data_IF_888371002380
#
_entry.id   IF_888371002380
#
_cell.length_a   1.000
_cell.length_b   1.000
_cell.length_c   1.000
_cell.angle_alpha   90.00
_cell.angle_beta   90.00
_cell.angle_gamma   90.00
#
_symmetry.space_group_name_H-M   'P 1'
#
loop_
_entity.id
_entity.type
_entity.pdbx_description
1 polymer ?
#
# COMPACT_ATOMS: atom_id res chain seq x y z
N UNK A 1 16.29 -4.98 -0.53
CA UNK A 1 14.98 -4.65 0.42
C UNK A 1 14.18 -5.79 -0.19
N UNK A 2 14.17 -6.29 -1.49
CA UNK A 2 13.27 -7.36 -1.75
C UNK A 2 14.13 -9.10 -1.77
N UNK A 3 15.38 -9.08 -1.50
CA UNK A 3 16.64 -9.94 -1.45
C UNK A 3 16.11 -10.96 0.50
N UNK A 4 15.68 -10.07 0.86
CA UNK A 4 15.42 -10.26 2.48
C UNK A 4 14.19 -10.64 2.37
N UNK A 5 13.01 -10.67 1.42
CA UNK A 5 12.00 -11.07 0.98
C UNK A 5 11.53 -12.46 0.89
N UNK A 6 12.88 -13.26 0.97
CA UNK A 6 12.71 -14.85 0.85
C UNK A 6 13.93 -15.22 1.57
N UNK A 7 14.68 -14.91 1.89
CA UNK A 7 15.70 -14.86 2.85
C UNK A 7 14.99 -15.94 4.34
N UNK A 8 14.33 -15.56 4.52
CA UNK A 8 13.60 -16.20 5.56
C UNK A 8 12.15 -17.25 5.43
N UNK A 9 12.11 -17.48 4.08
CA UNK A 9 11.16 -18.36 3.58
C UNK A 9 11.91 -20.01 3.63
N UNK A 10 13.20 -20.27 3.88
CA UNK A 10 13.95 -21.56 3.74
C UNK A 10 13.83 -22.31 4.92
N UNK A 11 13.64 -21.76 6.48
CA UNK A 11 13.62 -21.87 7.24
C UNK A 11 12.42 -22.54 7.67
N UNK A 12 10.99 -22.23 7.58
CA UNK A 12 9.85 -22.79 7.46
C UNK A 12 9.43 -24.07 7.13
N UNK A 13 9.99 -24.13 5.72
CA UNK A 13 8.90 -24.88 4.54
C UNK A 13 9.79 -26.72 5.16
N UNK A 14 10.58 -26.77 6.11
CA UNK A 14 11.00 -27.82 6.56
C UNK A 14 10.18 -28.59 7.22
N UNK A 15 8.91 -28.42 7.89
CA UNK A 15 8.67 -29.12 9.01
C UNK A 15 6.68 -29.28 9.07
N UNK A 16 6.13 -28.53 7.55
CA UNK A 16 4.38 -28.29 7.50
C UNK A 16 3.77 -28.41 6.31
N UNK A 17 4.94 -28.74 5.35
CA UNK A 17 3.71 -29.71 3.75
C UNK A 17 4.37 -28.56 2.39
N UNK A 18 5.87 -29.32 2.26
CA UNK A 18 6.91 -28.50 1.44
C UNK A 18 5.22 -28.33 -0.29
N UNK A 19 4.47 -29.25 -0.14
CA UNK A 19 3.87 -29.47 -1.45
C UNK A 19 2.88 -28.43 -1.91
N UNK A 20 2.05 -27.81 -0.31
CA UNK A 20 1.06 -27.40 -0.82
C UNK A 20 1.86 -25.99 -0.96
N UNK A 21 2.54 -25.87 0.18
CA UNK A 21 3.44 -24.04 0.16
C UNK A 21 3.96 -24.32 -0.88
N UNK A 22 4.36 -24.88 -1.81
CA UNK A 22 5.35 -24.51 -3.38
C UNK A 22 4.13 -24.40 -4.45
N UNK A 23 2.81 -25.37 -3.83
CA UNK A 23 1.39 -24.60 -4.74
C UNK A 23 1.00 -22.95 -5.38
N UNK A 24 0.78 -22.20 -3.92
CA UNK A 24 1.09 -20.85 -3.52
C UNK A 24 2.12 -20.41 -4.24
N UNK A 25 3.63 -20.43 -3.77
CA UNK A 25 4.66 -19.76 -3.42
C UNK A 25 4.89 -19.41 -4.84
N UNK A 26 5.45 -20.91 -5.79
CA UNK A 26 6.27 -20.77 -7.30
C UNK A 26 5.28 -20.21 -8.10
N UNK A 27 4.39 -19.75 -8.49
CA UNK A 27 3.14 -19.00 -9.28
C UNK A 27 3.61 -17.47 -9.02
N UNK A 28 3.30 -17.60 -7.54
CA UNK A 28 3.43 -15.69 -6.75
C UNK A 28 4.62 -15.62 -7.47
N UNK A 29 5.93 -15.89 -7.09
CA UNK A 29 7.02 -15.90 -6.96
C UNK A 29 7.26 -15.69 -9.11
N UNK A 30 6.95 -16.26 -9.63
CA UNK A 30 7.26 -16.16 -11.25
C UNK A 30 6.47 -14.59 -11.88
N UNK A 31 5.18 -14.46 -10.95
CA UNK A 31 4.63 -13.21 -10.88
C UNK A 31 5.31 -12.06 -10.82
N UNK A 32 6.16 -12.04 -9.62
CA UNK A 32 6.68 -11.08 -9.19
C UNK A 32 8.15 -10.70 -9.52
N UNK A 33 8.81 -11.56 -10.50
CA UNK A 33 10.04 -11.49 -11.07
C UNK A 33 9.65 -10.77 -12.76
N UNK A 34 8.01 -11.17 -13.19
CA UNK A 34 7.50 -10.27 -14.11
C UNK A 34 7.42 -9.20 -13.41
N UNK A 35 6.95 -9.01 -12.80
CA UNK A 35 6.05 -7.44 -12.48
C UNK A 35 7.40 -6.42 -11.84
N UNK A 36 8.60 -7.18 -11.18
CA UNK A 36 10.12 -6.62 -10.74
C UNK A 36 10.52 -6.07 -12.62
N UNK A 37 10.65 -7.15 -13.53
CA UNK A 37 11.34 -6.72 -14.41
C UNK A 37 10.56 -5.78 -15.41
N UNK A 38 9.54 -6.21 -15.24
CA UNK A 38 8.56 -5.07 -15.91
C UNK A 38 8.62 -3.24 -15.31
N UNK A 39 8.61 -3.31 -13.87
CA UNK A 39 8.33 -1.91 -13.46
C UNK A 39 9.78 -1.80 -13.25
N UNK A 40 11.20 -2.26 -13.09
CA UNK A 40 12.35 -1.78 -13.41
C UNK A 40 12.63 -1.37 -14.57
N UNK A 41 12.08 -1.69 -15.69
CA UNK A 41 11.80 -1.27 -17.14
C UNK A 41 11.41 -0.10 -16.98
N UNK A 42 10.08 0.17 -16.42
CA UNK A 42 9.19 1.48 -16.41
C UNK A 42 9.91 2.43 -15.96
N UNK A 43 10.40 2.64 -14.81
CA UNK A 43 11.49 3.29 -14.04
C UNK A 43 12.76 4.18 -14.87
N UNK A 44 13.14 3.08 -15.29
CA UNK A 44 14.14 3.39 -16.12
C UNK A 44 13.96 4.47 -16.90
N UNK A 45 12.67 3.86 -17.82
CA UNK A 45 12.22 4.92 -18.93
C UNK A 45 11.59 6.22 -18.64
N UNK A 46 10.89 6.24 -17.30
CA UNK A 46 10.85 7.47 -16.80
C UNK A 46 11.83 8.43 -16.31
N UNK A 47 13.02 7.26 -15.85
CA UNK A 47 14.50 7.86 -15.36
C UNK A 47 14.66 8.90 -16.75
N UNK A 48 14.72 8.03 -17.78
CA UNK A 48 15.64 8.81 -18.82
C UNK A 48 14.60 9.65 -19.44
N UNK A 49 13.54 10.01 -19.84
CA UNK A 49 12.52 10.91 -20.19
C UNK A 49 12.78 12.31 -19.10
N UNK A 50 13.04 12.18 -17.93
CA UNK A 50 13.46 13.03 -16.99
C UNK A 50 15.23 13.37 -16.99
N UNK A 51 15.85 12.82 -17.25
CA UNK A 51 17.27 13.47 -17.57
C UNK A 51 17.44 14.15 -18.89
N UNK A 52 16.47 13.94 -20.16
CA UNK A 52 16.18 14.50 -20.93
C UNK A 52 15.67 15.63 -20.96
N UNK A 53 14.87 15.80 -20.14
CA UNK A 53 14.06 17.16 -19.57
C UNK A 53 14.71 18.15 -18.62
N UNK A 54 16.51 17.31 -18.05
CA UNK A 54 17.08 18.16 -17.37
C UNK A 54 17.96 18.56 -18.17
N UNK A 55 18.59 17.81 -19.30
CA UNK A 55 19.48 17.97 -20.04
C UNK A 55 18.99 18.99 -20.82
N UNK A 56 17.59 19.51 -21.80
CA UNK A 56 17.42 20.37 -22.15
C UNK A 56 17.33 21.70 -21.15
N UNK A 57 16.75 21.73 -20.19
CA UNK A 57 16.79 22.62 -19.38
C UNK A 57 18.50 23.39 -19.04
N UNK A 58 19.37 22.53 -18.79
CA UNK A 58 20.61 23.09 -18.53
C UNK A 58 21.28 23.83 -20.18
N UNK A 59 20.60 23.52 -21.31
CA UNK A 59 21.38 23.13 -22.25
C UNK A 59 21.00 25.13 -22.81
N UNK A 60 19.49 24.94 -21.93
CA UNK A 60 18.91 26.32 -22.20
C UNK A 60 19.62 27.23 -21.03
N UNK A 61 19.66 26.98 -19.88
CA UNK A 61 20.14 27.76 -18.96
C UNK A 61 22.07 28.54 -19.71
N UNK A 62 22.81 27.30 -20.62
CA UNK A 62 24.11 27.18 -20.81
C UNK A 62 23.95 28.76 -21.73
N UNK A 63 22.67 28.58 -22.61
CA UNK A 63 22.89 29.91 -23.76
C UNK A 63 22.17 30.41 -23.16
N UNK A 64 21.72 31.03 -22.27
CA UNK A 64 21.14 32.35 -21.61
C UNK A 64 22.70 32.68 -20.80
N UNK A 65 23.05 31.76 -19.89
CA UNK A 65 25.01 32.33 -19.65
C UNK A 65 25.73 32.88 -20.93
N UNK A 66 25.74 32.59 -21.79
CA UNK A 66 26.69 32.75 -22.81
C UNK A 66 26.00 33.98 -23.30
N UNK A 67 24.79 34.86 -22.88
CA UNK A 67 24.08 36.30 -23.31
C UNK A 67 25.00 37.39 -22.02
N UNK A 68 24.97 36.73 -20.99
CA UNK A 68 25.20 37.44 -20.18
C UNK A 68 26.68 37.95 -19.87
N UNK A 69 27.25 39.51 -20.13
CA UNK A 69 29.17 39.96 -19.54
C UNK A 69 29.16 40.39 -18.37
N UNK A 70 30.28 40.43 -17.95
CA UNK A 70 31.01 41.55 -16.75
C UNK A 70 30.95 40.45 -15.41
N UNK A 71 30.58 41.34 -14.56
CA UNK A 71 30.34 40.61 -12.99
C UNK A 71 29.21 39.95 -12.74
N UNK A 72 28.28 40.04 -13.56
CA UNK A 72 26.89 39.15 -13.72
C UNK A 72 27.07 37.68 -13.97
N UNK A 73 28.19 37.26 -14.28
CA UNK A 73 28.83 36.19 -15.18
C UNK A 73 29.18 34.96 -14.08
N UNK A 74 29.92 35.69 -12.81
CA UNK A 74 30.15 35.12 -11.78
C UNK A 74 28.87 34.65 -11.05
N UNK A 75 28.27 35.46 -11.01
CA UNK A 75 27.01 35.40 -9.99
C UNK A 75 25.42 34.47 -10.74
N UNK A 76 25.73 34.43 -11.67
CA UNK A 76 25.00 33.59 -13.26
C UNK A 76 25.44 32.11 -12.62
N UNK A 77 26.71 32.07 -12.39
CA UNK A 77 27.59 30.60 -12.46
C UNK A 77 27.32 30.21 -11.36
N UNK A 78 27.01 30.59 -10.11
CA UNK A 78 26.61 30.19 -8.56
C UNK A 78 25.02 30.05 -9.00
N UNK A 79 24.51 30.69 -9.65
CA UNK A 79 22.96 30.06 -9.62
C UNK A 79 22.53 29.17 -10.52
N UNK A 80 23.36 28.77 -11.15
CA UNK A 80 23.95 27.56 -12.15
C UNK A 80 23.47 26.33 -11.10
N UNK A 81 24.74 26.45 -10.86
CA UNK A 81 25.19 25.42 -9.97
C UNK A 81 24.77 24.90 -8.93
N UNK A 82 24.00 25.94 -7.97
CA UNK A 82 22.93 25.57 -6.67
C UNK A 82 21.99 25.31 -7.48
N UNK A 83 21.14 25.40 -8.68
CA UNK A 83 19.95 25.26 -9.53
C UNK A 83 19.78 23.71 -9.96
N UNK A 84 21.44 23.65 -10.73
CA UNK A 84 21.43 21.74 -10.95
C UNK A 84 21.22 20.75 -9.95
N UNK A 85 22.25 21.65 -8.79
CA UNK A 85 22.27 20.74 -7.80
C UNK A 85 21.02 20.38 -6.99
N UNK A 86 20.30 21.78 -7.53
CA UNK A 86 18.37 21.63 -6.70
C UNK A 86 18.11 20.21 -7.44
N UNK A 87 18.03 20.41 -9.07
CA UNK A 87 17.71 19.28 -9.68
C UNK A 87 17.87 17.84 -9.67
N UNK A 88 19.00 18.00 -9.42
CA UNK A 88 20.02 16.72 -8.92
C UNK A 88 19.00 15.87 -7.57
N UNK A 89 18.79 16.54 -6.67
CA UNK A 89 18.43 16.38 -5.39
C UNK A 89 16.49 15.69 -5.92
N UNK A 90 16.07 16.71 -6.77
CA UNK A 90 14.82 16.23 -7.27
C UNK A 90 14.69 15.14 -8.41
N UNK A 91 15.80 14.71 -9.39
CA UNK A 91 15.31 13.62 -9.82
C UNK A 91 15.75 12.05 -8.89
N UNK A 92 16.50 12.61 -8.01
CA UNK A 92 16.94 11.29 -7.23
C UNK A 92 15.95 11.18 -6.02
N UNK A 93 15.21 12.13 -5.10
CA UNK A 93 13.59 12.04 -4.55
C UNK A 93 13.07 11.34 -5.74
N UNK A 94 12.52 11.56 -6.37
CA UNK A 94 11.55 11.40 -7.51
C UNK A 94 11.74 9.87 -7.80
N UNK A 95 12.92 9.53 -8.38
CA UNK A 95 13.22 8.05 -8.49
C UNK A 95 13.09 6.88 -7.42
N UNK A 96 13.27 7.52 -6.39
CA UNK A 96 13.14 6.74 -4.86
C UNK A 96 11.89 6.44 -4.40
N UNK A 97 11.13 7.71 -5.22
CA UNK A 97 9.57 7.69 -4.78
C UNK A 97 9.22 6.40 -5.27
N UNK A 98 9.81 6.83 -7.05
CA UNK A 98 8.94 5.70 -7.94
C UNK A 98 9.05 4.25 -8.11
N UNK A 99 10.45 4.04 -7.24
CA UNK A 99 11.24 2.38 -6.37
C UNK A 99 9.84 2.33 -5.33
N UNK A 100 9.98 3.05 -4.61
CA UNK A 100 9.03 2.27 -2.94
C UNK A 100 7.76 2.53 -3.26
N UNK A 101 6.96 3.37 -4.42
CA UNK A 101 5.77 3.21 -4.94
C UNK A 101 5.69 1.92 -5.95
N UNK A 102 6.44 1.48 -6.55
CA UNK A 102 6.54 0.42 -7.86
C UNK A 102 6.79 -1.26 -6.31
N UNK A 103 7.19 -0.69 -5.16
CA UNK A 103 7.50 -1.97 -4.28
C UNK A 103 6.56 -2.20 -3.72
N UNK A 104 5.39 -1.18 -3.69
CA UNK A 104 4.39 -1.01 -2.50
C UNK A 104 3.09 -1.71 -3.46
N UNK A 105 3.13 -1.03 -4.88
CA UNK A 105 1.74 -1.92 -5.58
C UNK A 105 2.35 -3.07 -5.93
N UNK A 106 3.72 -3.66 -5.72
CA UNK A 106 3.60 -5.23 -5.73
C UNK A 106 3.65 -6.02 -5.12
N UNK A 107 4.26 -5.58 -3.95
CA UNK A 107 3.87 -6.15 -2.67
C UNK A 107 2.23 -5.91 -2.60
N UNK A 108 1.46 -4.95 -2.45
CA UNK A 108 0.30 -5.14 -2.53
C UNK A 108 -0.71 -6.45 -3.51
N UNK A 109 -0.24 -6.59 -4.79
CA UNK A 109 -0.71 -7.70 -5.25
C UNK A 109 -0.38 -8.72 -5.37
N UNK A 110 1.07 -9.04 -4.75
CA UNK A 110 1.06 -10.51 -3.88
C UNK A 110 0.21 -11.19 -2.72
N UNK A 111 0.50 -9.79 -1.90
CA UNK A 111 -0.51 -10.19 -0.96
C UNK A 111 -2.09 -10.56 -1.05
N UNK A 112 -2.64 -9.83 -2.03
CA UNK A 112 -4.04 -10.38 -2.52
C UNK A 112 -4.09 -11.88 -3.28
N UNK A 113 -2.88 -11.83 -3.97
CA UNK A 113 -2.72 -13.05 -4.46
C UNK A 113 -2.67 -14.20 -3.71
N UNK A 114 -1.50 -14.38 -2.00
CA UNK A 114 -2.03 -14.86 -1.45
C UNK A 114 -3.21 -15.36 -0.70
N UNK A 115 -3.78 -13.75 -0.28
CA UNK A 115 -5.16 -13.98 0.58
C UNK A 115 -5.88 -14.92 -0.24
N UNK A 116 -6.15 -14.38 -1.83
CA UNK A 116 -7.38 -15.10 -2.90
C UNK A 116 -6.72 -16.67 -2.81
N UNK A 117 -5.32 -16.80 -3.12
CA UNK A 117 -4.82 -18.29 -2.94
C UNK A 117 -5.29 -19.10 -1.85
N UNK A 118 -4.77 -18.56 -0.89
CA UNK A 118 -5.18 -19.37 0.85
C UNK A 118 -6.99 -19.73 0.84
N UNK A 119 -7.59 -18.62 0.08
CA UNK A 119 -9.26 -19.04 0.72
C UNK A 119 -9.46 -20.03 -0.81
N UNK A 120 -9.18 -20.02 -1.53
CA UNK A 120 -9.50 -21.00 -3.09
C UNK A 120 -9.32 -22.60 -2.35
N UNK A 121 -7.96 -22.57 -2.14
CA UNK A 121 -7.08 -23.79 -2.22
C UNK A 121 -7.30 -24.25 -1.01
N UNK A 122 -7.45 -25.68 -0.85
CA UNK A 122 -7.62 -26.06 0.37
C UNK A 122 -6.24 -26.47 1.15
N UNK A 123 -5.60 -25.31 1.39
CA UNK A 123 -4.26 -25.25 2.52
C UNK A 123 -4.98 -25.40 3.71
N UNK A 124 -4.20 -25.65 4.86
CA UNK A 124 -4.98 -26.01 6.04
C UNK A 124 -4.83 -24.47 6.93
N UNK A 125 -5.84 -24.39 7.69
CA UNK A 125 -6.19 -23.45 8.55
C UNK A 125 -4.34 -22.50 9.27
N UNK A 126 -3.36 -23.90 10.00
CA UNK A 126 -2.11 -23.88 10.70
C UNK A 126 -1.11 -22.79 9.69
N UNK A 127 -1.10 -23.63 7.96
CA UNK A 127 -0.26 -22.74 6.88
C UNK A 127 -1.46 -21.54 6.46
N UNK A 128 -2.48 -21.20 6.64
CA UNK A 128 -3.15 -20.14 6.64
C UNK A 128 -2.38 -18.76 7.77
N UNK A 129 -2.74 -19.24 8.67
CA UNK A 129 -2.20 -18.23 10.03
C UNK A 129 -0.66 -18.34 9.87
N UNK A 130 0.22 -18.58 9.19
CA UNK A 130 1.82 -18.86 9.10
C UNK A 130 2.06 -17.32 7.80
N UNK A 131 1.07 -17.83 6.66
CA UNK A 131 1.28 -16.78 5.48
C UNK A 131 0.55 -15.49 6.05
N UNK A 132 -0.89 -15.64 7.02
CA UNK A 132 -1.00 -14.32 7.03
C UNK A 132 0.02 -13.78 8.04
N UNK A 133 0.73 -13.91 9.08
CA UNK A 133 1.57 -13.55 9.84
C UNK A 133 2.79 -13.12 9.43
N UNK A 134 3.16 -13.64 8.52
CA UNK A 134 4.60 -13.46 7.28
C UNK A 134 4.18 -12.24 6.60
N UNK A 135 2.48 -12.03 5.92
CA UNK A 135 1.94 -10.69 4.78
C UNK A 135 1.87 -10.19 6.23
N UNK A 136 1.81 -9.49 7.70
CA UNK A 136 1.42 -8.39 8.47
C UNK A 136 3.04 -8.28 9.37
N UNK A 137 3.72 -9.10 9.43
CA UNK A 137 5.36 -8.56 9.34
C UNK A 137 6.10 -7.60 8.27
N UNK A 138 5.74 -8.16 7.01
CA UNK A 138 6.15 -7.49 6.06
C UNK A 138 5.45 -6.24 5.44
N UNK A 139 4.33 -6.11 5.55
CA UNK A 139 3.25 -4.55 5.74
C UNK A 139 4.18 -4.06 6.66
N UNK A 140 4.27 -4.43 8.07
CA UNK A 140 5.10 -3.29 8.69
C UNK A 140 6.39 -2.89 8.58
N UNK A 141 7.52 -3.46 7.66
CA UNK A 141 8.14 -3.55 7.12
C UNK A 141 8.53 -2.27 6.13
N UNK A 142 7.33 -2.76 5.42
CA UNK A 142 7.50 -1.37 4.41
C UNK A 142 6.89 -0.06 4.68
N UNK A 143 5.07 -0.38 5.96
CA UNK A 143 4.55 0.90 6.50
C UNK A 143 5.31 1.38 7.57
N UNK A 144 6.45 0.96 7.95
CA UNK A 144 7.03 1.60 9.12
C UNK A 144 7.39 3.14 9.66
N UNK A 145 6.96 3.52 10.96
CA UNK A 145 7.28 4.46 11.50
C UNK A 145 8.73 5.63 10.73
N UNK A 146 8.28 6.59 9.73
CA UNK A 146 9.48 7.46 9.62
C UNK A 146 9.91 7.82 7.97
N UNK A 147 8.53 7.16 7.06
CA UNK A 147 9.08 7.20 5.82
C UNK A 147 7.21 7.67 5.04
N UNK A 148 7.36 9.43 5.10
CA UNK A 148 6.73 10.34 4.97
C UNK A 148 6.99 10.26 3.26
N UNK A 149 7.52 9.18 2.27
CA UNK A 149 8.22 8.95 1.32
C UNK A 149 7.53 8.30 0.00
N UNK A 150 6.64 7.18 0.78
CA UNK A 150 5.68 6.57 -0.15
C UNK A 150 3.96 7.35 -0.16
N UNK A 151 3.89 7.56 -1.15
CA UNK A 151 2.19 7.88 -1.83
C UNK A 151 1.51 7.43 -0.53
N UNK A 152 0.40 8.60 -0.33
CA UNK A 152 -0.49 7.80 0.82
C UNK A 152 -1.30 6.77 0.39
N UNK A 153 -1.93 7.12 -0.78
CA UNK A 153 -3.04 5.89 -1.16
C UNK A 153 -2.27 4.58 -1.22
N UNK A 154 -1.30 3.98 -1.40
CA UNK A 154 -0.54 3.28 -1.94
C UNK A 154 -0.53 2.61 -0.61
N UNK A 155 0.04 3.29 1.36
CA UNK A 155 0.02 3.12 2.62
C UNK A 155 -1.14 2.60 2.51
N UNK A 156 -2.30 3.50 2.41
CA UNK A 156 -3.46 3.25 2.36
C UNK A 156 -4.05 1.96 1.76
N UNK A 157 -3.94 1.75 0.83
CA UNK A 157 -4.20 0.15 0.29
C UNK A 157 -3.52 -0.84 1.03
N UNK A 158 -1.73 -0.87 1.44
CA UNK A 158 -1.12 -1.68 1.95
C UNK A 158 -1.76 -1.87 3.39
N UNK A 159 -2.19 -0.92 4.13
CA UNK A 159 -2.80 -0.71 5.77
C UNK A 159 -4.01 -1.58 5.61
N UNK A 160 -5.28 -1.50 4.47
CA UNK A 160 -6.17 -2.40 4.38
C UNK A 160 -5.77 -3.61 3.82
N UNK A 161 -5.37 -4.09 3.28
CA UNK A 161 -4.40 -5.41 3.14
C UNK A 161 -3.96 -6.15 4.40
N UNK A 162 -3.26 -5.43 5.17
CA UNK A 162 -2.93 -5.94 6.57
C UNK A 162 -4.20 -5.91 7.20
N UNK A 163 -5.15 -5.44 7.15
CA UNK A 163 -6.43 -4.93 8.39
C UNK A 163 -7.24 -6.44 8.17
N UNK A 164 -7.26 -6.71 6.42
CA UNK A 164 -7.85 -7.85 6.00
C UNK A 164 -7.69 -8.90 6.94
N UNK A 165 -6.04 -9.00 6.66
CA UNK A 165 -5.20 -10.54 7.09
C UNK A 165 -5.62 -10.23 9.03
N UNK A 166 -5.65 -9.35 9.50
CA UNK A 166 -5.51 -8.93 10.82
C UNK A 166 -7.00 -9.84 11.21
N UNK A 167 -8.06 -9.24 10.49
CA UNK A 167 -9.58 -10.16 10.45
C UNK A 167 -9.33 -11.32 10.22
N UNK A 168 -8.64 -12.02 9.55
CA UNK A 168 -8.58 -13.30 9.03
C UNK A 168 -8.04 -14.10 10.48
N UNK A 169 -7.10 -13.57 10.89
CA UNK A 169 -6.26 -13.63 12.19
C UNK A 169 -7.26 -13.80 13.30
N UNK A 170 -8.38 -13.53 13.53
CA UNK A 170 -9.04 -13.25 14.84
C UNK A 170 -8.87 -11.51 15.34
N UNK A 171 -7.36 -11.25 14.73
CA UNK A 171 -6.89 -9.78 15.62
C UNK A 171 -7.86 -8.56 15.29
N UNK A 172 -9.39 -8.67 15.88
CA UNK A 172 -10.40 -8.24 15.38
C UNK A 172 -9.84 -6.09 15.08
N UNK A 173 -8.78 -6.09 16.90
CA UNK A 173 -9.07 -4.32 17.57
C UNK A 173 -7.54 -3.97 16.51
N UNK A 174 -6.50 -4.71 16.72
CA UNK A 174 -5.66 -4.53 15.71
C UNK A 174 -6.16 -4.47 14.06
N UNK A 175 -6.87 -5.17 13.46
CA UNK A 175 -7.41 -4.80 12.21
C UNK A 175 -8.38 -3.79 12.29
N UNK A 176 -8.87 -3.24 13.07
CA UNK A 176 -9.98 -1.75 12.79
C UNK A 176 -8.64 -0.41 13.11
N UNK A 177 -7.89 -0.50 14.01
CA UNK A 177 -6.57 0.73 14.16
C UNK A 177 -6.30 0.31 12.84
N UNK A 178 -5.78 -0.64 12.31
CA UNK A 178 -4.96 -0.47 11.30
C UNK A 178 -5.94 0.07 9.81
N UNK A 179 -7.09 0.09 10.23
CA UNK A 179 -7.97 0.56 8.82
C UNK A 179 -8.22 1.91 9.36
N UNK A 180 -8.44 2.05 10.80
CA UNK A 180 -8.26 3.76 10.70
C UNK A 180 -7.15 4.29 10.54
N UNK A 181 -5.51 4.17 10.76
CA UNK A 181 -4.68 4.42 9.91
C UNK A 181 -4.93 4.79 8.65
N UNK A 182 -4.96 3.30 7.64
CA UNK A 182 -5.22 3.34 6.33
C UNK A 182 -6.08 4.87 5.77
N UNK A 183 -7.54 4.82 6.64
CA UNK A 183 -7.86 6.16 6.07
C UNK A 183 -7.35 7.30 6.40
N UNK A 184 -6.77 7.09 7.62
CA UNK A 184 -6.06 8.42 7.80
C UNK A 184 -4.99 9.06 6.52
N UNK A 185 -3.93 8.12 6.19
CA UNK A 185 -3.02 8.37 5.22
C UNK A 185 -4.13 8.16 4.00
N UNK A 186 -5.14 7.89 3.63
CA UNK A 186 -6.31 7.95 2.92
C UNK A 186 -6.22 9.68 2.20
N UNK A 187 -6.64 10.43 2.99
CA UNK A 187 -7.36 12.20 3.60
C UNK A 187 -8.91 12.01 3.13
N UNK A 188 -9.34 12.67 2.61
CA UNK A 188 -10.53 13.31 2.46
C UNK A 188 -11.57 12.02 1.55
N UNK A 189 -10.75 11.68 0.62
CA UNK A 189 -11.76 11.03 -0.01
C UNK A 189 -11.56 9.56 0.15
N UNK A 190 -11.32 8.51 1.13
CA UNK A 190 -11.01 7.13 1.09
C UNK A 190 -11.75 6.33 -0.06
N UNK A 191 -11.33 5.44 -0.11
CA UNK A 191 -12.56 3.92 -1.18
C UNK A 191 -13.26 3.92 -0.25
N UNK A 192 -14.62 3.88 -0.53
CA UNK A 192 -16.22 3.65 -0.12
C UNK A 192 -15.37 1.91 0.78
N UNK A 193 -15.12 1.16 0.18
CA UNK A 193 -15.21 -0.27 0.78
C UNK A 193 -14.11 -0.30 2.10
N UNK A 194 -13.12 0.64 2.37
CA UNK A 194 -12.59 1.25 3.60
C UNK A 194 -13.30 1.68 4.85
N UNK A 195 -14.33 2.23 3.98
CA UNK A 195 -15.29 3.09 5.59
C UNK A 195 -15.73 1.84 5.77
N UNK A 196 -16.35 0.69 4.85
CA UNK A 196 -17.29 -0.39 4.96
C UNK A 196 -16.51 -1.45 6.30
N UNK A 197 -15.00 -1.83 5.32
CA UNK A 197 -14.26 -2.79 6.60
C UNK A 197 -14.10 -2.51 7.48
N UNK A 198 -14.09 -0.37 7.80
CA UNK A 198 -13.95 -0.38 9.45
C UNK A 198 -14.73 -0.06 9.87
N UNK A 199 -16.03 -0.06 9.72
CA UNK A 199 -17.14 -0.91 10.33
C UNK A 199 -17.50 -2.09 10.82
N UNK A 200 -17.00 -2.76 9.79
CA UNK A 200 -17.52 -4.51 10.37
C UNK A 200 -16.26 -4.83 11.37
N UNK A 201 -14.97 -4.12 11.07
CA UNK A 201 -13.85 -4.27 12.11
C UNK A 201 -14.05 -3.80 13.50
N UNK A 202 -14.97 -2.86 13.76
CA UNK A 202 -15.30 -2.18 14.94
C UNK A 202 -16.27 -2.58 15.22
N UNK A 203 -17.04 -3.36 14.48
CA UNK A 203 -18.29 -4.25 15.23
C UNK A 203 -17.78 -5.63 15.94
N UNK A 204 -16.68 -6.40 15.04
CA UNK A 204 -15.87 -7.06 15.51
C UNK A 204 -15.38 -7.28 16.68
N UNK A 205 -14.56 -6.14 16.57
CA UNK A 205 -14.22 -5.62 17.92
C UNK A 205 -14.81 -5.13 19.18
N UNK A 206 -16.13 -5.51 18.67
CA UNK A 206 -17.46 -4.90 20.01
C UNK A 206 -16.80 -3.57 20.32
N UNK A 207 -16.84 -2.41 19.08
CA UNK A 207 -17.32 -0.64 19.11
C UNK A 207 -18.08 -0.30 18.29
N UNK A 208 -19.52 -0.12 18.71
CA UNK A 208 -20.57 -0.17 18.37
C UNK A 208 -20.72 1.08 17.94
N UNK A 209 -20.16 2.56 18.55
CA UNK A 209 -20.50 3.53 18.27
C UNK A 209 -19.63 4.29 16.68
N UNK A 210 -18.18 3.42 16.66
CA UNK A 210 -17.10 3.46 15.84
C UNK A 210 -17.94 2.92 14.51
N UNK A 211 -18.53 1.42 15.24
CA UNK A 211 -19.31 0.60 13.77
C UNK A 211 -20.34 1.85 13.09
N UNK A 212 -20.75 2.08 13.46
CA UNK A 212 -22.58 3.01 13.23
C UNK A 212 -22.22 4.64 12.58
N UNK A 213 -20.46 5.02 13.23
CA UNK A 213 -20.27 6.15 12.16
C UNK A 213 -19.39 5.94 11.39
N UNK A 214 -18.56 5.15 10.98
CA UNK A 214 -18.13 4.12 9.69
C UNK A 214 -19.15 3.82 8.98
N UNK A 215 -19.77 3.13 9.15
CA UNK A 215 -21.10 2.50 8.40
C UNK A 215 -21.64 3.71 8.19
N UNK A 216 -22.03 4.60 8.76
CA UNK A 216 -22.42 5.68 8.14
C UNK A 216 -22.11 6.52 6.71
N UNK A 217 -20.39 7.22 7.05
CA UNK A 217 -19.85 7.47 5.95
C UNK A 217 -20.05 6.31 4.69
N UNK A 218 -19.47 5.39 4.76
CA UNK A 218 -20.09 4.27 4.06
C UNK A 218 -21.34 4.03 2.79
N UNK A 219 -22.17 4.50 3.75
CA UNK A 219 -23.91 4.65 3.15
C UNK A 219 -23.90 5.84 3.15
N UNK A 220 -23.20 6.73 2.78
CA UNK A 220 -23.78 8.50 2.62
C UNK A 220 -22.90 7.94 1.02
N UNK A 221 -21.60 7.68 0.94
CA UNK A 221 -20.60 7.51 -0.28
C UNK A 221 -21.88 6.67 -1.53
N UNK A 222 -22.26 5.43 -0.63
CA UNK A 222 -23.12 3.87 -1.41
C UNK A 222 -24.27 3.84 -0.45
N UNK A 223 -25.37 4.12 -1.33
CA UNK A 223 -26.55 3.38 -0.68
C UNK A 223 -26.27 1.61 -0.69
N UNK A 224 -25.39 0.74 -1.86
CA UNK A 224 -25.69 -0.48 -2.18
C UNK A 224 -24.59 -0.83 -0.60
N UNK A 225 -23.82 -0.05 0.23
CA UNK A 225 -23.32 -0.55 1.89
C UNK A 225 -24.13 -0.91 2.80
N UNK A 226 -25.18 -0.23 2.56
CA UNK A 226 -26.67 -0.49 3.47
C UNK A 226 -27.39 -2.00 3.45
N UNK A 227 -27.55 -2.14 2.10
CA UNK A 227 -27.61 -3.82 2.06
C UNK A 227 -27.09 -4.82 2.25
N UNK A 228 -25.83 -4.52 1.85
CA UNK A 228 -24.96 -5.67 2.32
C UNK A 228 -24.54 -6.09 3.93
N UNK A 229 -25.02 -4.38 4.42
CA UNK A 229 -25.04 -4.56 6.18
C UNK A 229 -26.00 -5.66 6.61
N UNK A 230 -27.03 -5.30 6.23
CA UNK A 230 -28.51 -6.26 6.81
C UNK A 230 -27.80 -7.67 6.64
N UNK A 231 -26.96 -8.12 5.67
CA UNK A 231 -26.83 -9.46 5.28
C UNK A 231 -25.39 -10.00 5.93
N UNK A 232 -24.25 -8.91 6.26
CA UNK A 232 -23.03 -9.39 7.01
C UNK A 232 -22.79 -9.78 8.10
N UNK A 233 -22.41 -11.02 8.27
CA UNK A 233 -22.01 -11.35 9.91
C UNK A 233 -21.39 -10.88 10.92
N UNK A 234 -20.13 -10.12 9.70
CA UNK A 234 -19.76 -9.31 10.63
C UNK A 234 -20.26 -8.44 11.99
N UNK A 235 -21.53 -7.63 11.17
CA UNK A 235 -22.42 -7.58 12.28
C UNK A 235 -23.26 -7.80 13.46
N UNK A 236 -23.45 -9.03 13.54
CA UNK A 236 -24.23 -9.84 14.00
C UNK A 236 -24.40 -9.54 15.34
N UNK A 237 -23.49 -8.68 15.85
CA UNK A 237 -23.04 -8.17 17.24
C UNK A 237 -24.34 -6.63 17.27
N UNK A 238 -23.86 -6.11 16.50
CA UNK A 238 -24.46 -4.92 16.50
C UNK A 238 -25.76 -4.70 15.74
N UNK A 239 -26.75 -5.89 15.35
CA UNK A 239 -27.98 -5.87 14.56
C UNK A 239 -28.97 -5.23 15.46
N UNK A 240 -29.09 -5.37 16.69
CA UNK A 240 -30.04 -5.68 17.99
C UNK A 240 -30.10 -4.15 18.43
N UNK A 241 -29.09 -3.14 18.09
CA UNK A 241 -28.97 -1.92 18.31
C UNK A 241 -29.81 -0.71 17.79
N UNK A 242 -30.55 -0.04 18.29
CA UNK A 242 -31.18 1.39 17.55
C UNK A 242 -30.83 1.72 17.12
N UNK A 243 -29.64 2.29 16.86
CA UNK A 243 -28.67 2.62 15.64
C UNK A 243 -28.50 2.08 14.42
N UNK A 244 -28.03 1.08 14.70
CA UNK A 244 -27.79 0.01 13.72
C UNK A 244 -29.11 -0.38 12.24
N UNK A 245 -29.90 -0.26 13.77
CA UNK A 245 -31.43 -0.76 13.26
C UNK A 245 -32.17 0.79 12.32
N UNK A 246 -31.62 1.90 12.86
CA UNK A 246 -32.09 3.32 12.10
C UNK A 246 -31.53 3.68 10.90
N UNK A 247 -29.86 2.78 10.89
CA UNK A 247 -29.63 3.11 9.85
C UNK A 247 -29.50 2.25 8.41
N UNK A 248 -29.84 0.66 8.99
CA UNK A 248 -29.75 -0.16 7.94
C UNK A 248 -31.29 -0.70 7.44
N UNK A 249 -32.30 -0.63 8.58
CA UNK A 249 -34.02 -0.86 8.52
C UNK A 249 -34.04 -2.22 8.68
#
# INVERSE_FOLDING_TARGET
MLMYFFGALGALVAFFGFREWKAVIKPTKDKLERLETAHAGHIEEQKNKFDEIVRAHKNDLDAQMQAVKGDHQLQMQAVKTDHETQMQKMVEEFTSRMHRNAVALIASQLIWDVIDRSEREHISEAVKEDLYRDVVSRVDKVCGPGDDLMDGYLTAILLIRKAYVLKRLGEFAFAYETTVRALAVAGENPHVSWLYNAACYAALASLPDQCCEYLTKAVQVSAEMREDARTDSDFDSVKTLDAFIALVG
#
